data_IF_336517023596
#
_entry.id   IF_336517023596
#
_cell.length_a   1.000
_cell.length_b   1.000
_cell.length_c   1.000
_cell.angle_alpha   90.00
_cell.angle_beta   90.00
_cell.angle_gamma   90.00
#
_symmetry.space_group_name_H-M   'P 1'
#
loop_
_entity.id
_entity.type
_entity.pdbx_description
1 polymer ?
#
# COMPACT_ATOMS: atom_id res chain seq x y z
N UNK A 1 -29.51 -3.55 -55.33
CA UNK A 1 -29.81 -3.97 -54.32
C UNK A 1 -28.58 -5.00 -53.73
N UNK A 2 -27.63 -4.50 -53.13
CA UNK A 2 -26.65 -5.33 -52.23
C UNK A 2 -27.14 -5.75 -51.47
N UNK A 3 -27.00 -7.04 -50.97
CA UNK A 3 -27.24 -7.99 -49.70
C UNK A 3 -25.67 -7.46 -48.71
N UNK A 4 -25.61 -6.42 -47.85
CA UNK A 4 -24.64 -6.93 -46.89
C UNK A 4 -24.50 -7.83 -46.03
N UNK A 5 -24.18 -8.56 -46.10
CA UNK A 5 -23.57 -10.04 -44.84
C UNK A 5 -22.99 -9.46 -43.63
N UNK A 6 -23.64 -9.05 -42.74
CA UNK A 6 -23.19 -8.55 -41.34
C UNK A 6 -22.84 -9.91 -40.80
N UNK A 7 -21.45 -10.07 -40.63
CA UNK A 7 -20.68 -11.58 -39.73
C UNK A 7 -21.13 -10.84 -38.12
N UNK A 8 -21.49 -11.65 -37.26
CA UNK A 8 -21.27 -11.09 -36.22
C UNK A 8 -20.30 -12.00 -35.39
N UNK A 9 -19.06 -11.50 -35.02
CA UNK A 9 -18.15 -12.00 -34.41
C UNK A 9 -18.53 -12.36 -32.96
N UNK A 10 -19.14 -13.61 -32.70
CA UNK A 10 -19.23 -13.86 -31.32
C UNK A 10 -18.15 -14.02 -30.27
N UNK A 11 -17.41 -12.64 -29.71
CA UNK A 11 -16.50 -13.08 -28.53
C UNK A 11 -16.54 -13.64 -27.88
N UNK A 12 -15.97 -15.37 -27.56
CA UNK A 12 -16.07 -16.12 -26.35
C UNK A 12 -15.53 -15.63 -25.58
N UNK A 13 -15.89 -15.15 -24.38
CA UNK A 13 -15.39 -14.52 -23.32
C UNK A 13 -14.63 -15.90 -22.65
N UNK A 14 -13.49 -15.97 -22.99
CA UNK A 14 -12.73 -16.84 -21.81
C UNK A 14 -13.43 -16.94 -20.12
N UNK A 15 -14.27 -17.75 -19.72
CA UNK A 15 -14.73 -17.79 -18.28
C UNK A 15 -13.48 -18.32 -17.29
N UNK A 16 -12.80 -16.81 -16.91
CA UNK A 16 -11.39 -17.32 -16.20
C UNK A 16 -12.19 -18.35 -15.28
N UNK A 17 -11.72 -19.37 -14.70
CA UNK A 17 -12.26 -20.32 -13.58
C UNK A 17 -11.94 -19.56 -12.35
N UNK A 18 -13.18 -19.89 -11.68
CA UNK A 18 -13.27 -19.04 -10.26
C UNK A 18 -12.04 -19.28 -9.00
N UNK A 19 -11.52 -17.97 -9.18
CA UNK A 19 -9.86 -18.02 -8.50
C UNK A 19 -11.16 -18.36 -6.85
N UNK A 20 -10.10 -19.53 -6.06
CA UNK A 20 -10.39 -19.75 -4.51
C UNK A 20 -10.40 -18.30 -3.73
N UNK A 21 -11.28 -18.23 -2.84
CA UNK A 21 -10.98 -17.45 -2.37
C UNK A 21 -9.65 -17.46 -1.40
N UNK A 22 -9.12 -16.52 -0.55
CA UNK A 22 -7.51 -16.81 0.00
C UNK A 22 -8.12 -16.94 1.36
N UNK A 23 -7.78 -17.92 2.25
CA UNK A 23 -8.21 -18.28 3.71
C UNK A 23 -6.37 -18.14 4.19
N UNK A 24 -6.08 -17.43 5.28
CA UNK A 24 -4.96 -17.37 6.26
C UNK A 24 -4.69 -18.07 6.83
N UNK A 25 -5.61 -18.65 7.35
CA UNK A 25 -5.62 -19.91 8.02
C UNK A 25 -5.12 -21.19 7.77
N UNK A 26 -5.11 -21.28 6.83
CA UNK A 26 -4.71 -22.68 5.57
C UNK A 26 -3.33 -22.53 4.67
N UNK A 27 -3.23 -21.25 4.35
CA UNK A 27 -2.06 -20.46 3.53
C UNK A 27 -0.58 -20.73 3.72
N UNK A 28 0.16 -21.30 2.96
CA UNK A 28 1.78 -21.06 2.71
C UNK A 28 1.93 -19.65 1.84
N UNK A 29 3.41 -19.07 2.87
CA UNK A 29 4.12 -18.28 2.01
C UNK A 29 5.21 -18.27 1.84
N UNK A 30 6.04 -18.42 0.23
CA UNK A 30 7.18 -18.42 0.39
C UNK A 30 7.88 -17.34 1.11
N UNK A 31 9.29 -17.90 0.96
CA UNK A 31 10.32 -16.52 1.25
C UNK A 31 9.88 -15.45 0.10
N UNK A 32 10.68 -14.02 0.40
CA UNK A 32 10.97 -13.24 -1.05
C UNK A 32 11.70 -13.53 -1.38
N UNK A 33 11.09 -13.47 -2.92
CA UNK A 33 12.02 -13.45 -4.21
C UNK A 33 12.51 -12.12 -4.74
N UNK A 34 13.68 -11.45 -4.24
CA UNK A 34 13.50 -10.07 -5.03
C UNK A 34 14.02 -10.31 -6.83
N UNK A 35 13.69 -9.53 -7.22
CA UNK A 35 13.63 -9.03 -8.51
C UNK A 35 13.81 -8.09 -9.38
N UNK A 36 13.87 -6.89 -8.38
CA UNK A 36 14.25 -5.82 -8.87
C UNK A 36 15.23 -5.05 -7.79
N UNK A 37 16.48 -4.06 -7.65
CA UNK A 37 16.86 -3.53 -7.00
C UNK A 37 17.36 -2.19 -7.61
N UNK A 38 16.88 -0.68 -6.79
CA UNK A 38 16.87 -0.01 -7.65
C UNK A 38 17.68 1.36 -6.01
N UNK A 39 18.26 2.23 -6.76
CA UNK A 39 18.88 3.01 -5.90
C UNK A 39 17.47 4.29 -6.08
N UNK A 40 17.34 4.74 -4.48
CA UNK A 40 16.42 5.56 -4.67
C UNK A 40 16.84 7.37 -5.42
N UNK A 41 18.21 7.14 -5.34
CA UNK A 41 19.37 8.09 -5.50
C UNK A 41 18.66 8.59 -7.46
N UNK A 42 18.87 7.53 -8.27
CA UNK A 42 18.78 6.93 -9.62
C UNK A 42 17.32 7.23 -9.89
N UNK A 43 16.13 6.53 -9.23
CA UNK A 43 14.38 6.79 -9.26
C UNK A 43 14.65 8.42 -9.03
N UNK A 44 13.84 8.81 -9.57
CA UNK A 44 13.27 10.45 -9.49
C UNK A 44 12.37 10.64 -8.75
N UNK A 45 12.09 10.93 -7.70
CA UNK A 45 11.19 10.94 -6.28
C UNK A 45 11.21 9.67 -5.69
N UNK A 46 9.68 9.28 -4.95
CA UNK A 46 9.17 8.41 -4.47
C UNK A 46 8.49 7.40 -4.53
N UNK A 47 8.78 6.63 -4.30
CA UNK A 47 7.44 5.10 -4.92
C UNK A 47 6.32 5.03 -4.40
N UNK A 48 5.58 5.96 -5.29
CA UNK A 48 4.14 6.41 -5.32
C UNK A 48 2.98 5.65 -6.05
N UNK A 49 3.45 3.98 -6.89
CA UNK A 49 2.53 3.27 -7.64
C UNK A 49 3.32 2.02 -7.87
N UNK A 50 2.36 0.78 -7.78
CA UNK A 50 3.00 -0.29 -8.01
C UNK A 50 2.01 -1.11 -8.79
N UNK A 51 1.99 -1.58 -10.09
CA UNK A 51 1.19 -2.55 -10.64
C UNK A 51 1.06 -3.51 -11.32
N UNK A 52 0.75 -4.79 -11.30
CA UNK A 52 0.80 -5.79 -12.10
C UNK A 52 0.17 -5.73 -13.97
N UNK A 53 1.44 -5.97 -14.80
CA UNK A 53 0.41 -6.33 -15.97
C UNK A 53 -0.55 -7.09 -16.09
N UNK A 54 -1.45 -7.57 -16.59
CA UNK A 54 -2.80 -7.95 -16.61
C UNK A 54 -2.36 -9.71 -17.07
N UNK A 55 -1.24 -9.44 -18.02
CA UNK A 55 -0.88 -11.13 -18.26
C UNK A 55 0.29 -11.67 -16.72
N UNK A 56 0.70 -10.72 -15.92
CA UNK A 56 1.63 -11.22 -14.86
C UNK A 56 3.23 -11.06 -15.14
N UNK A 57 3.57 -10.80 -16.39
CA UNK A 57 4.71 -10.71 -17.11
C UNK A 57 5.72 -9.39 -16.70
N UNK A 58 4.43 -8.55 -16.03
CA UNK A 58 5.51 -7.13 -15.90
C UNK A 58 5.05 -6.03 -14.79
N UNK A 59 5.95 -5.37 -14.47
CA UNK A 59 4.99 -4.17 -13.14
C UNK A 59 5.21 -2.97 -13.74
N UNK A 60 4.36 -2.35 -13.72
CA UNK A 60 4.53 -0.80 -13.47
C UNK A 60 5.29 -0.09 -12.26
N UNK A 61 6.05 0.75 -12.23
CA UNK A 61 6.51 1.48 -11.29
C UNK A 61 6.13 3.03 -11.43
N UNK A 62 5.46 3.21 -10.67
CA UNK A 62 4.96 5.16 -10.28
C UNK A 62 5.76 5.55 -9.21
N UNK A 63 6.77 6.70 -9.10
CA UNK A 63 7.50 7.25 -8.25
C UNK A 63 7.41 8.86 -8.04
N UNK A 64 6.91 9.44 -7.65
CA UNK A 64 6.76 11.46 -7.25
C UNK A 64 7.75 11.48 -6.67
N UNK A 65 7.93 13.42 -7.42
CA UNK A 65 8.39 14.00 -6.66
C UNK A 65 7.28 14.97 -6.01
N UNK A 66 7.62 15.93 -5.02
CA UNK A 66 6.81 16.87 -4.77
C UNK A 66 7.84 18.27 -4.62
N UNK A 67 7.11 19.30 -4.85
CA UNK A 67 7.78 20.67 -4.94
C UNK A 67 7.17 21.20 -3.43
N UNK A 68 7.79 22.62 -2.95
CA UNK A 68 7.93 22.97 -1.80
C UNK A 68 5.81 23.48 -1.94
N UNK A 69 5.67 23.79 -2.70
CA UNK A 69 3.63 23.91 -3.19
C UNK A 69 2.69 22.71 -3.15
N UNK A 70 3.86 21.35 -2.74
CA UNK A 70 3.28 20.34 -3.31
C UNK A 70 2.42 19.77 -4.54
N UNK A 71 2.96 20.51 -5.65
CA UNK A 71 2.89 19.68 -6.62
C UNK A 71 3.40 18.63 -7.26
N UNK A 72 2.57 17.64 -7.27
CA UNK A 72 3.39 16.98 -8.06
C UNK A 72 3.92 16.74 -9.56
N UNK A 73 5.29 15.32 -9.50
CA UNK A 73 5.80 15.64 -10.96
C UNK A 73 6.29 13.67 -10.73
N UNK A 74 5.37 13.22 -11.30
CA UNK A 74 5.55 11.60 -11.33
C UNK A 74 6.72 11.14 -12.43
N UNK A 75 7.09 10.28 -12.42
CA UNK A 75 7.98 9.15 -13.46
C UNK A 75 7.27 8.17 -13.31
N UNK A 76 7.65 7.64 -14.84
CA UNK A 76 6.73 5.83 -15.32
C UNK A 76 7.81 5.26 -15.22
N UNK A 77 7.88 3.92 -14.87
CA UNK A 77 8.82 3.04 -15.41
C UNK A 77 8.12 1.48 -15.08
N UNK A 78 8.55 0.27 -16.64
CA UNK A 78 8.26 -0.65 -16.03
C UNK A 78 9.44 -1.60 -16.04
N UNK A 79 9.16 -2.74 -15.25
CA UNK A 79 9.71 -3.93 -14.76
C UNK A 79 9.40 -5.27 -15.41
N UNK A 80 10.32 -5.96 -15.63
CA UNK A 80 9.58 -7.35 -16.30
C UNK A 80 9.46 -8.15 -14.80
N UNK A 81 8.63 -9.18 -14.95
CA UNK A 81 8.33 -10.20 -13.56
C UNK A 81 9.33 -11.03 -13.64
N UNK A 82 10.26 -11.30 -14.72
CA UNK A 82 11.62 -11.78 -14.43
C UNK A 82 12.40 -11.21 -13.72
N UNK A 83 12.14 -10.68 -13.78
CA UNK A 83 13.76 -9.14 -12.74
C UNK A 83 14.18 -8.62 -13.91
N UNK A 84 15.13 -7.72 -13.25
CA UNK A 84 15.83 -6.75 -14.37
C UNK A 84 15.45 -5.28 -14.18
N UNK A 85 16.28 -4.38 -14.42
CA UNK A 85 16.30 -2.63 -14.18
C UNK A 85 15.16 -2.06 -14.58
N UNK A 86 14.41 -1.35 -14.00
CA UNK A 86 13.36 -0.38 -14.33
C UNK A 86 14.06 0.21 -15.39
N UNK A 87 12.71 0.36 -16.35
CA UNK A 87 13.24 1.21 -17.71
C UNK A 87 12.19 2.15 -18.13
N UNK A 88 12.36 3.17 -18.15
CA UNK A 88 11.71 4.53 -17.92
C UNK A 88 10.49 4.03 -19.20
N UNK A 89 9.58 4.76 -19.14
CA UNK A 89 8.40 5.63 -20.22
C UNK A 89 7.89 6.64 -19.98
N UNK A 90 7.04 7.04 -20.92
CA UNK A 90 7.12 8.31 -21.31
C UNK A 90 5.00 9.00 -20.34
N UNK A 91 4.82 7.64 -20.59
CA UNK A 91 3.33 7.95 -19.31
C UNK A 91 3.06 6.12 -18.58
N UNK A 92 1.99 6.53 -17.51
CA UNK A 92 1.38 5.10 -17.57
C UNK A 92 0.78 4.66 -17.81
N UNK A 93 1.12 3.35 -18.26
CA UNK A 93 0.46 2.37 -19.18
C UNK A 93 -0.80 1.82 -18.83
N UNK A 94 -2.18 2.20 -19.48
CA UNK A 94 -3.68 1.88 -19.49
C UNK A 94 -3.85 0.63 -18.67
N UNK A 95 -3.07 -0.11 -18.58
CA UNK A 95 -3.71 -1.58 -18.01
C UNK A 95 -2.86 -1.01 -16.37
N UNK A 96 -2.31 -0.38 -16.15
CA UNK A 96 -1.35 0.13 -14.58
C UNK A 96 -2.67 1.06 -13.91
N UNK A 97 -3.21 1.80 -14.91
CA UNK A 97 -4.56 2.49 -14.16
C UNK A 97 -5.87 2.03 -14.19
N UNK A 98 -6.18 0.88 -14.51
CA UNK A 98 -6.88 -0.21 -14.79
C UNK A 98 -6.59 -1.32 -13.41
N UNK A 99 -5.30 -1.57 -13.02
CA UNK A 99 -5.02 -2.71 -12.05
C UNK A 99 -5.22 -1.61 -10.71
N UNK A 100 -4.81 -0.17 -10.72
CA UNK A 100 -4.73 0.67 -9.47
C UNK A 100 -6.24 1.15 -9.28
N UNK A 101 -7.03 1.01 -10.11
CA UNK A 101 -8.27 1.52 -9.45
C UNK A 101 -9.18 0.28 -8.52
N UNK A 102 -8.75 -0.51 -8.97
CA UNK A 102 -9.67 -1.81 -8.45
C UNK A 102 -8.23 -2.38 -6.73
N UNK A 103 -7.54 -2.31 -7.02
CA UNK A 103 -6.28 -2.47 -5.39
C UNK A 103 -6.46 -1.12 -4.62
N UNK A 104 -6.99 0.06 -4.90
CA UNK A 104 -7.20 1.48 -4.30
C UNK A 104 -8.10 1.29 -3.91
N UNK A 105 -9.02 0.88 -3.88
CA UNK A 105 -10.64 0.82 -3.48
C UNK A 105 -10.69 0.75 -1.71
N UNK A 106 -11.69 1.33 -1.50
CA UNK A 106 -12.19 1.04 -0.07
C UNK A 106 -12.88 -0.17 0.00
N UNK A 107 -13.79 -0.61 -1.10
CA UNK A 107 -14.37 -1.59 -1.30
C UNK A 107 -13.30 -2.69 -2.05
N UNK A 108 -13.56 -4.24 -1.85
CA UNK A 108 -12.81 -5.20 -2.44
C UNK A 108 -13.70 -5.17 -3.73
N UNK A 109 -12.87 -5.67 -4.90
CA UNK A 109 -13.06 -6.39 -6.06
C UNK A 109 -14.43 -7.14 -6.57
N UNK A 110 -15.37 -7.25 -6.34
CA UNK A 110 -16.08 -8.54 -6.03
C UNK A 110 -16.57 -8.78 -5.05
N UNK A 111 -16.78 -8.07 -4.21
CA UNK A 111 -17.14 -8.66 -2.69
C UNK A 111 -17.31 -6.67 -2.01
N UNK A 112 -18.36 -6.69 -2.51
CA UNK A 112 -18.73 -5.17 -1.52
C UNK A 112 -19.38 -5.27 -0.47
N UNK A 113 -19.55 -6.44 0.64
CA UNK A 113 -19.30 -6.12 1.89
C UNK A 113 -18.25 -6.50 2.76
N UNK A 114 -17.00 -6.25 1.68
CA UNK A 114 -15.48 -6.10 2.57
C UNK A 114 -15.67 -4.55 2.18
N UNK A 115 -15.36 -3.70 2.67
CA UNK A 115 -14.84 -2.71 2.98
C UNK A 115 -13.96 -2.40 4.05
N UNK A 116 -12.84 -1.42 3.75
CA UNK A 116 -12.65 -0.31 4.58
C UNK A 116 -13.16 0.57 5.08
N UNK A 117 -13.03 0.32 6.52
CA UNK A 117 -13.65 1.88 7.28
C UNK A 117 -12.39 2.71 7.86
N UNK A 118 -12.79 4.41 7.55
CA UNK A 118 -11.82 5.23 8.09
C UNK A 118 -12.55 5.86 8.92
N UNK A 119 -11.47 5.88 10.11
CA UNK A 119 -12.20 7.24 11.20
C UNK A 119 -10.82 8.13 11.30
N UNK A 120 -10.96 9.41 11.17
CA UNK A 120 -10.20 10.80 11.42
C UNK A 120 -10.93 11.29 12.73
N UNK A 121 -9.32 11.53 13.75
CA UNK A 121 -9.59 12.40 15.11
C UNK A 121 -8.45 12.95 15.23
N UNK A 122 -9.23 14.33 15.34
CA UNK A 122 -7.77 15.53 15.95
C UNK A 122 -8.23 16.47 17.15
N UNK A 123 -6.74 15.97 17.73
CA UNK A 123 -7.00 15.97 19.48
C UNK A 123 -5.70 17.23 19.56
N UNK A 124 -5.57 17.82 20.61
CA UNK A 124 -4.73 18.85 20.85
C UNK A 124 -3.38 17.73 21.78
N UNK A 125 -2.24 17.60 21.39
CA UNK A 125 -1.78 17.12 22.51
C UNK A 125 -0.13 17.88 22.71
N UNK A 126 0.04 18.27 24.29
CA UNK A 126 0.86 19.20 24.91
C UNK A 126 1.66 18.12 25.42
N UNK A 127 2.82 18.53 25.72
CA UNK A 127 4.22 18.06 26.12
C UNK A 127 3.91 17.86 27.68
N UNK A 128 2.85 17.03 27.85
CA UNK A 128 3.23 16.63 29.11
C UNK A 128 4.68 16.09 29.79
N UNK A 129 4.83 17.02 30.62
CA UNK A 129 6.19 16.92 31.20
C UNK A 129 6.67 15.52 31.73
N UNK A 130 7.66 14.60 31.49
CA UNK A 130 8.24 14.01 32.18
C UNK A 130 8.37 14.49 33.45
N UNK A 131 7.51 13.48 34.55
CA UNK A 131 7.84 13.36 36.10
C UNK A 131 8.78 12.27 35.73
N UNK A 132 10.43 12.57 35.15
CA UNK A 132 11.23 11.85 35.89
C UNK A 132 12.09 12.18 37.13
N UNK A 133 11.82 11.20 38.21
CA UNK A 133 12.66 11.35 39.42
C UNK A 133 13.36 11.48 39.47
N UNK A 134 14.13 12.83 40.05
CA UNK A 134 15.53 12.86 40.32
C UNK A 134 16.28 13.59 39.41
N UNK A 135 16.40 14.21 39.16
CA UNK A 135 17.46 15.10 38.28
C UNK A 135 17.54 16.77 37.92
N UNK A 136 18.06 16.96 38.91
CA UNK A 136 18.62 18.95 38.67
C UNK A 136 18.78 19.23 37.53
N UNK A 137 17.88 19.68 36.29
CA UNK A 137 18.12 20.64 35.11
C UNK A 137 17.45 22.13 35.08
N UNK A 138 17.46 22.59 35.62
CA UNK A 138 17.19 23.92 35.76
C UNK A 138 17.25 24.57 34.08
N UNK A 139 16.30 23.98 33.42
CA UNK A 139 15.80 24.58 31.56
C UNK A 139 15.14 26.45 32.06
N UNK A 140 15.85 27.28 31.79
CA UNK A 140 15.57 28.24 32.52
C UNK A 140 14.03 28.43 31.55
N UNK A 141 13.15 28.08 32.23
CA UNK A 141 11.68 28.99 32.10
C UNK A 141 11.46 30.21 32.64
N UNK A 142 10.88 31.10 32.01
CA UNK A 142 10.58 32.26 32.25
C UNK A 142 9.87 32.16 33.41
N UNK A 143 9.96 32.71 34.91
CA UNK A 143 9.54 33.06 36.01
C UNK A 143 7.90 33.54 35.84
N UNK A 144 7.61 34.22 34.96
CA UNK A 144 6.12 34.66 34.92
C UNK A 144 5.73 34.31 33.74
N UNK A 145 5.52 32.92 33.23
CA UNK A 145 5.32 32.36 31.99
C UNK A 145 4.18 30.76 33.10
N UNK A 146 2.71 31.20 32.86
CA UNK A 146 2.13 29.85 33.37
C UNK A 146 1.83 29.12 32.99
N UNK A 147 1.81 28.02 33.53
CA UNK A 147 1.99 26.64 33.24
C UNK A 147 1.09 26.19 31.68
N UNK A 148 -0.27 27.09 32.22
CA UNK A 148 -1.15 27.22 31.01
C UNK A 148 -0.53 27.35 29.78
N UNK A 149 -0.15 28.23 29.74
CA UNK A 149 0.64 29.28 28.41
C UNK A 149 2.26 28.38 27.81
N UNK A 150 2.89 27.87 28.57
CA UNK A 150 4.01 26.96 28.75
C UNK A 150 2.78 25.88 27.94
N UNK A 151 1.89 24.78 28.09
CA UNK A 151 1.21 24.28 27.80
C UNK A 151 0.63 24.23 26.44
N UNK A 152 0.13 25.19 26.10
CA UNK A 152 -0.46 25.61 25.20
C UNK A 152 0.39 26.27 23.88
N UNK A 153 1.58 26.91 24.26
CA UNK A 153 2.38 26.75 23.37
C UNK A 153 3.51 25.77 22.56
N UNK A 154 3.27 24.45 23.59
CA UNK A 154 4.01 23.10 23.24
C UNK A 154 2.67 22.29 22.59
N UNK A 155 1.30 22.59 22.76
CA UNK A 155 0.14 21.87 21.96
C UNK A 155 0.47 22.03 20.23
N UNK A 156 0.45 20.85 20.11
CA UNK A 156 0.40 20.13 18.71
C UNK A 156 -0.98 19.94 18.49
N UNK A 157 -1.51 20.35 17.15
CA UNK A 157 -2.94 19.30 16.76
C UNK A 157 -2.37 18.29 16.21
N UNK A 158 -2.82 17.23 16.31
CA UNK A 158 -2.25 15.80 15.72
C UNK A 158 -3.46 14.74 15.39
N UNK A 159 -3.19 14.97 13.98
CA UNK A 159 -4.60 14.01 13.25
C UNK A 159 -4.14 13.27 13.34
N UNK A 160 -5.17 11.89 13.71
CA UNK A 160 -5.05 10.44 13.70
C UNK A 160 -6.23 10.04 12.49
N UNK A 161 -5.86 8.98 11.60
CA UNK A 161 -6.65 8.25 10.11
C UNK A 161 -5.97 7.08 11.10
N UNK A 162 -7.54 6.18 11.65
CA UNK A 162 -7.34 4.48 11.83
C UNK A 162 -8.35 4.23 10.85
N UNK A 163 -7.69 2.85 10.41
CA UNK A 163 -8.50 2.39 9.51
C UNK A 163 -8.71 0.98 9.56
N UNK A 164 -9.68 0.12 9.66
CA UNK A 164 -10.29 -0.95 9.87
C UNK A 164 -11.30 -1.89 8.80
N UNK A 165 -10.87 -3.31 9.33
CA UNK A 165 -11.98 -3.97 8.59
C UNK A 165 -12.03 -4.50 9.30
N UNK A 166 -13.65 -5.20 9.54
CA UNK A 166 -14.72 -5.97 10.27
C UNK A 166 -14.13 -5.49 11.84
N UNK A 167 -13.70 -4.48 11.94
CA UNK A 167 -13.34 -4.03 13.36
C UNK A 167 -12.16 -3.82 13.93
N UNK A 168 -11.75 -4.40 12.82
CA UNK A 168 -10.11 -4.80 13.51
C UNK A 168 -9.26 -3.89 12.78
N UNK A 169 -8.08 -3.32 13.88
CA UNK A 169 -7.65 -1.92 13.70
C UNK A 169 -6.22 -2.79 12.71
N UNK A 170 -6.19 -2.06 11.44
CA UNK A 170 -5.02 -2.47 10.37
C UNK A 170 -4.36 -1.52 10.47
N UNK A 171 -4.34 -0.30 10.54
CA UNK A 171 -3.49 0.60 10.08
C UNK A 171 -3.77 1.88 11.53
N UNK A 172 -2.73 2.73 11.71
CA UNK A 172 -2.84 3.64 12.87
C UNK A 172 -2.00 4.91 11.62
N UNK A 173 -2.27 5.84 11.32
CA UNK A 173 -1.73 7.01 10.74
C UNK A 173 -1.67 8.48 12.10
N UNK A 174 -0.20 8.82 12.23
CA UNK A 174 -0.41 10.21 13.02
C UNK A 174 0.07 11.42 12.19
N UNK A 175 -0.82 12.07 11.80
CA UNK A 175 -0.20 13.46 10.94
C UNK A 175 0.42 12.82 9.61
N UNK A 176 -0.27 11.73 8.81
CA UNK A 176 0.13 10.98 7.95
C UNK A 176 -0.95 11.17 7.00
N UNK A 177 -1.37 11.24 5.66
CA UNK A 177 -2.22 11.13 4.88
C UNK A 177 -2.60 9.53 4.54
N UNK A 178 -3.79 9.31 4.51
CA UNK A 178 -3.83 7.56 4.13
C UNK A 178 -4.45 7.74 2.73
N UNK A 179 -3.06 7.08 2.02
CA UNK A 179 -2.91 6.84 0.26
C UNK A 179 -3.57 5.58 -0.08
N UNK A 180 -4.82 5.40 -0.67
CA UNK A 180 -4.95 4.34 -1.10
C UNK A 180 -4.12 3.74 -1.99
N UNK A 181 -4.06 2.42 -1.92
CA UNK A 181 -2.89 1.63 -2.91
C UNK A 181 -1.81 1.70 -2.42
N UNK A 182 -1.11 2.48 -2.03
CA UNK A 182 0.25 2.66 -1.18
C UNK A 182 0.38 2.17 -0.25
N UNK A 183 -0.68 2.20 0.94
CA UNK A 183 -0.42 1.29 2.03
C UNK A 183 -0.84 0.00 2.42
N UNK A 184 -2.19 -0.42 1.27
CA UNK A 184 -3.03 -1.86 1.04
C UNK A 184 -3.24 -1.90 -0.47
N UNK A 185 -3.56 -3.05 -0.90
CA UNK A 185 -3.98 -3.26 -2.07
C UNK A 185 -4.77 -4.59 -2.12
N UNK A 186 -5.87 -4.28 -2.30
CA UNK A 186 -7.05 -5.80 -2.81
C UNK A 186 -6.46 -6.69 -3.71
N UNK A 187 -7.02 -7.90 -3.29
CA UNK A 187 -6.57 -8.79 -4.78
C UNK A 187 -7.36 -8.81 -5.35
N UNK A 188 -7.51 -9.12 -6.67
CA UNK A 188 -8.57 -9.58 -7.82
C UNK A 188 -9.88 -10.03 -6.93
N UNK A 189 -10.62 -9.64 -8.04
CA UNK A 189 -11.96 -10.16 -7.99
C UNK A 189 -12.12 -11.85 -8.10
N UNK A 190 -12.90 -12.26 -6.86
CA UNK A 190 -12.76 -13.98 -6.17
C UNK A 190 -11.61 -14.35 -5.16
N UNK A 191 -11.12 -13.61 -4.88
CA UNK A 191 -9.70 -14.00 -4.24
C UNK A 191 -9.82 -13.32 -2.40
N UNK A 192 -11.11 -12.49 -2.31
CA UNK A 192 -11.57 -11.80 -1.38
C UNK A 192 -10.73 -11.59 -0.63
N UNK A 193 -9.28 -10.65 -0.52
CA UNK A 193 -8.21 -10.76 0.70
C UNK A 193 -7.87 -9.33 0.25
N UNK A 194 -6.81 -8.97 1.43
CA UNK A 194 -6.12 -7.24 1.02
C UNK A 194 -5.24 -7.80 1.94
N UNK A 195 -3.79 -7.07 0.89
CA UNK A 195 -2.53 -7.40 1.69
C UNK A 195 -1.84 -6.01 2.21
N UNK A 196 -1.16 -5.69 3.04
CA UNK A 196 -1.40 -4.34 3.89
C UNK A 196 0.27 -4.03 4.43
N UNK A 197 0.42 -3.11 4.89
CA UNK A 197 1.53 -2.90 5.33
C UNK A 197 1.06 -2.22 7.08
N UNK A 198 1.65 -3.27 8.07
CA UNK A 198 0.90 -3.03 9.42
C UNK A 198 1.61 -1.62 9.99
N UNK A 199 1.29 -1.33 11.00
CA UNK A 199 1.93 -0.22 11.60
C UNK A 199 3.68 -0.34 12.36
N UNK A 200 4.32 -1.36 11.94
CA UNK A 200 5.34 -1.83 12.46
C UNK A 200 6.17 -2.04 10.71
N UNK A 201 5.29 -1.59 9.69
CA UNK A 201 5.90 -1.69 8.33
C UNK A 201 5.97 -3.23 7.61
N UNK A 202 5.67 -4.11 8.17
CA UNK A 202 5.65 -6.13 7.91
C UNK A 202 4.21 -5.96 6.97
N UNK A 203 4.28 -6.55 6.11
CA UNK A 203 3.57 -7.13 5.21
C UNK A 203 2.69 -7.96 5.26
N UNK A 204 1.32 -7.79 5.81
CA UNK A 204 0.42 -8.32 6.10
C UNK A 204 -0.76 -8.75 5.07
N UNK A 205 -1.17 -10.21 4.95
CA UNK A 205 -2.29 -10.24 4.70
C UNK A 205 -3.60 -10.54 5.16
N UNK A 206 -4.61 -10.51 4.72
CA UNK A 206 -5.79 -10.55 5.68
C UNK A 206 -7.16 -10.80 4.54
N UNK A 207 -7.64 -12.37 5.27
CA UNK A 207 -8.68 -12.58 4.37
C UNK A 207 -10.20 -12.14 4.57
N UNK A 208 -11.39 -12.70 4.04
CA UNK A 208 -12.52 -12.33 4.23
C UNK A 208 -13.43 -12.42 5.06
N UNK A 209 -12.63 -13.11 6.06
CA UNK A 209 -13.08 -13.75 7.32
C UNK A 209 -12.42 -12.76 8.49
N UNK A 210 -11.31 -12.16 8.27
CA UNK A 210 -10.31 -11.27 9.12
C UNK A 210 -9.18 -11.81 10.17
N UNK A 211 -9.10 -13.18 9.52
CA UNK A 211 -7.81 -13.68 9.86
C UNK A 211 -6.89 -13.04 9.44
N UNK A 212 -5.76 -12.76 10.01
CA UNK A 212 -4.35 -12.76 9.20
C UNK A 212 -3.65 -13.38 9.21
N UNK A 213 -2.56 -13.41 8.56
CA UNK A 213 -1.23 -14.32 7.49
C UNK A 213 -0.13 -13.11 7.20
N UNK A 214 0.90 -12.83 8.37
CA UNK A 214 2.32 -12.51 8.30
C UNK A 214 2.97 -12.95 7.40
N UNK A 215 3.76 -12.15 6.50
CA UNK A 215 4.42 -12.31 5.15
C UNK A 215 6.01 -12.47 5.84
N UNK A 216 6.83 -13.67 6.16
CA UNK A 216 8.08 -13.58 7.05
C UNK A 216 9.08 -12.85 5.86
N UNK A 217 10.07 -12.20 6.71
CA UNK A 217 11.08 -11.32 5.87
C UNK A 217 10.83 -10.26 5.15
N UNK A 218 9.71 -10.26 5.33
CA UNK A 218 8.94 -8.86 4.14
C UNK A 218 9.00 -7.50 5.65
N UNK A 219 9.74 -6.47 5.26
CA UNK A 219 9.39 -5.31 6.37
C UNK A 219 10.18 -4.11 5.78
N UNK A 220 9.83 -2.55 6.63
CA UNK A 220 9.73 -1.71 5.83
C UNK A 220 9.25 -1.41 4.50
N UNK A 221 7.76 -2.73 4.24
CA UNK A 221 7.44 -2.83 3.05
C UNK A 221 6.45 -1.32 2.76
N UNK A 222 6.15 -1.37 1.59
CA UNK A 222 5.44 -0.60 0.62
C UNK A 222 4.89 -0.97 -0.53
N UNK A 223 3.54 -0.08 -1.01
CA UNK A 223 2.90 -0.60 -2.07
C UNK A 223 2.27 -2.25 -2.20
N UNK A 224 1.89 -2.62 -1.77
CA UNK A 224 1.46 -4.54 -2.05
C UNK A 224 0.32 -4.12 -3.09
N UNK A 225 0.52 -5.38 -3.59
CA UNK A 225 0.33 -5.85 -5.32
C UNK A 225 -0.19 -6.85 -5.17
N UNK A 226 -1.38 -7.64 -5.20
CA UNK A 226 -1.37 -8.98 -5.46
C UNK A 226 -1.84 -8.96 -7.17
N UNK A 227 -0.31 -9.84 -7.76
CA UNK A 227 -1.03 -10.57 -9.23
C UNK A 227 -2.48 -10.65 -9.38
N UNK A 228 -2.84 -10.47 -10.83
CA UNK A 228 -4.20 -10.47 -11.04
C UNK A 228 -4.97 -12.13 -11.51
N UNK A 229 -3.65 -13.23 -10.81
CA UNK A 229 -4.32 -14.76 -10.91
C UNK A 229 -4.53 -14.93 -9.77
N UNK A 230 -4.46 -13.94 -8.70
CA UNK A 230 -4.08 -14.01 -7.26
C UNK A 230 -3.18 -14.98 -6.36
N UNK A 231 -2.36 -15.43 -7.26
CA UNK A 231 -1.17 -16.68 -6.35
C UNK A 231 0.04 -16.46 -5.65
N UNK A 232 0.39 -14.45 -6.15
CA UNK A 232 1.20 -13.61 -5.86
C UNK A 232 1.25 -12.53 -5.40
N UNK A 233 1.99 -11.85 -4.20
CA UNK A 233 1.81 -10.66 -3.40
C UNK A 233 3.25 -9.71 -3.78
N UNK A 234 3.41 -9.38 -5.01
CA UNK A 234 4.78 -8.19 -4.58
C UNK A 234 4.42 -6.78 -3.82
N UNK A 235 5.64 -6.33 -3.61
CA UNK A 235 5.79 -5.36 -2.71
C UNK A 235 7.29 -4.38 -2.92
N UNK A 236 7.29 -3.14 -2.68
CA UNK A 236 8.44 -2.77 -2.55
C UNK A 236 9.03 -2.66 -1.02
N UNK A 237 10.06 -2.85 -0.77
CA UNK A 237 10.85 -3.34 0.09
C UNK A 237 12.15 -1.88 0.50
N UNK A 238 11.92 -1.13 1.29
CA UNK A 238 12.35 0.50 1.57
C UNK A 238 14.21 0.04 2.62
N UNK A 239 14.92 0.13 2.51
CA UNK A 239 16.45 -0.33 3.27
C UNK A 239 17.28 0.79 2.55
N UNK A 240 16.92 1.88 3.54
CA UNK A 240 17.95 3.26 3.69
C UNK A 240 17.60 4.00 2.34
N UNK A 241 18.51 4.41 1.62
CA UNK A 241 18.43 4.92 0.43
C UNK A 241 17.65 3.98 -1.13
N UNK A 242 17.78 2.64 -1.16
CA UNK A 242 17.76 1.37 -1.93
C UNK A 242 16.06 1.25 -1.58
N UNK A 243 15.69 0.55 -2.54
CA UNK A 243 14.24 -0.09 -2.90
C UNK A 243 14.12 -1.75 -3.64
N UNK A 244 13.85 -2.83 -3.01
CA UNK A 244 13.98 -3.71 -3.29
C UNK A 244 12.28 -4.04 -3.57
N UNK A 245 12.00 -4.26 -5.11
CA UNK A 245 11.06 -5.03 -5.84
C UNK A 245 10.94 -6.73 -5.58
N UNK A 246 10.15 -7.24 -4.19
CA UNK A 246 10.21 -8.38 -3.65
C UNK A 246 8.67 -8.86 -4.44
N UNK A 247 8.84 -10.08 -4.63
CA UNK A 247 7.50 -11.11 -4.51
C UNK A 247 7.22 -12.23 -3.57
N UNK A 248 6.41 -12.26 -2.91
CA UNK A 248 6.06 -13.84 -2.42
C UNK A 248 5.18 -14.47 -2.98
N UNK A 249 5.19 -16.11 -3.13
CA UNK A 249 3.87 -16.61 -3.84
C UNK A 249 3.26 -17.21 -2.47
N UNK A 250 1.88 -17.20 -2.53
CA UNK A 250 0.91 -17.36 -1.63
C UNK A 250 -0.30 -18.81 -2.29
N UNK A 251 -0.08 -19.55 -1.58
CA UNK A 251 -0.70 -20.69 -1.55
C UNK A 251 -1.71 -21.55 -0.74
N UNK A 252 -2.24 -22.53 -0.90
CA UNK A 252 -2.70 -23.72 0.06
C UNK A 252 -1.54 -24.29 0.67
N UNK A 253 -1.45 -24.71 1.77
CA UNK A 253 -0.58 -25.68 2.93
C UNK A 253 -0.91 -26.75 2.01
#
# INVERSE_FOLDING_TARGET
MPFVLLVLALIAQSATPPMPAFNAATAAVSAPATLAQFDGGKLKGEPAGLAWSADGAQFYLRTAEYDRWRNERAHHYVVAAAGGAPTPVLEAPAWALAYWAWKSGFVAPGSPDLRLETDVQQRIATAVGSVSDGGLSQSRADPNRSQVESDMASAQKVNTITVTFKGQLLMKLENEALLPGVRYGWAPAGVSALAYSDGKRRLVLVDRAGRTLEVPGATDVLLPAWSPDGTRVAYLQKNKKKYSLNVVTVGAR
#
